data_IF_007246603879
#
_entry.id   IF_007246603879
#
_cell.length_a   1.000
_cell.length_b   1.000
_cell.length_c   1.000
_cell.angle_alpha   90.00
_cell.angle_beta   90.00
_cell.angle_gamma   90.00
#
_symmetry.space_group_name_H-M   'P 1'
#
loop_
_entity.id
_entity.type
_entity.pdbx_description
1 polymer ?
#
# COMPACT_ATOMS: atom_id res chain seq x y z
N UNK A 1 -31.77 5.83 14.52
CA UNK A 1 -30.32 7.00 14.51
C UNK A 1 -29.39 7.07 14.73
N UNK A 2 -28.29 5.97 14.04
CA UNK A 2 -27.06 5.98 14.79
C UNK A 2 -26.14 7.18 14.81
N UNK A 3 -25.93 7.68 15.66
CA UNK A 3 -25.08 8.79 16.46
C UNK A 3 -23.58 8.89 15.38
N UNK A 4 -23.20 9.71 14.66
CA UNK A 4 -21.82 9.29 14.14
C UNK A 4 -20.59 9.68 15.24
N UNK A 5 -20.23 9.20 15.62
CA UNK A 5 -19.09 9.47 16.24
C UNK A 5 -18.31 10.72 15.83
N UNK A 6 -18.18 11.57 16.35
CA UNK A 6 -17.69 13.01 16.71
C UNK A 6 -16.24 12.80 15.69
N UNK A 7 -15.97 13.27 14.48
CA UNK A 7 -14.28 12.51 14.31
C UNK A 7 -13.55 13.33 14.94
N UNK A 8 -12.43 12.40 15.95
CA UNK A 8 -11.38 13.26 16.84
C UNK A 8 -9.91 13.96 15.54
N UNK A 9 -9.61 14.62 15.73
CA UNK A 9 -8.59 15.60 15.03
C UNK A 9 -7.49 15.67 16.14
N UNK A 10 -6.01 15.27 15.76
CA UNK A 10 -4.93 15.33 16.64
C UNK A 10 -4.75 17.25 16.69
N UNK A 11 -4.18 17.28 17.81
CA UNK A 11 -4.43 19.04 18.04
C UNK A 11 -2.87 19.40 17.11
N UNK A 12 -2.52 19.10 16.77
CA UNK A 12 -0.69 19.29 16.17
C UNK A 12 -1.48 19.61 14.95
N UNK A 13 -1.96 18.76 14.08
CA UNK A 13 -2.82 19.13 12.48
C UNK A 13 -3.62 19.68 12.54
N UNK A 14 -4.22 19.79 13.72
CA UNK A 14 -5.31 21.30 13.74
C UNK A 14 -4.31 22.44 13.64
N UNK A 15 -3.42 22.31 14.36
CA UNK A 15 -2.39 23.81 14.52
C UNK A 15 -1.49 24.32 13.47
N UNK A 16 -1.23 23.17 12.54
CA UNK A 16 -0.71 23.09 11.50
C UNK A 16 -1.15 23.99 10.27
N UNK A 17 -2.51 23.03 10.06
CA UNK A 17 -3.24 23.91 9.26
C UNK A 17 -3.81 25.46 9.68
N UNK A 18 -4.21 25.23 10.63
CA UNK A 18 -4.49 27.46 11.10
C UNK A 18 -3.43 27.76 10.80
N UNK A 19 -1.90 27.42 11.17
CA UNK A 19 -0.81 28.16 10.98
C UNK A 19 -1.23 28.49 9.42
N UNK A 20 -1.12 27.20 8.66
CA UNK A 20 -0.97 27.51 7.20
C UNK A 20 -1.67 28.28 6.58
N UNK A 21 -2.86 28.31 6.93
CA UNK A 21 -4.18 28.81 6.45
C UNK A 21 -4.02 30.84 6.51
N UNK A 22 -3.46 30.81 8.07
CA UNK A 22 -3.19 32.42 8.19
C UNK A 22 -2.01 32.80 7.60
N UNK A 23 -1.22 31.99 7.27
CA UNK A 23 0.19 32.06 6.24
C UNK A 23 -0.25 32.62 4.75
N UNK A 24 -1.05 31.58 4.34
CA UNK A 24 -1.77 32.19 2.91
C UNK A 24 -3.00 33.37 2.81
N UNK A 25 -3.34 33.48 3.63
CA UNK A 25 -3.87 34.36 3.48
C UNK A 25 -3.27 36.00 3.81
N UNK A 26 -1.93 35.78 4.77
CA UNK A 26 -1.36 36.81 4.77
C UNK A 26 -0.71 37.36 3.99
N UNK A 27 -0.39 36.71 2.27
CA UNK A 27 0.37 37.09 1.03
C UNK A 27 -0.72 38.15 0.77
N UNK A 28 -2.25 38.16 0.80
CA UNK A 28 -2.78 39.00 0.39
C UNK A 28 -2.15 40.19 0.31
N UNK A 29 -3.08 41.22 -0.29
CA UNK A 29 -3.04 42.69 0.18
C UNK A 29 -3.50 43.44 1.37
N UNK A 30 -3.46 44.07 2.32
CA UNK A 30 -4.10 44.15 3.61
C UNK A 30 -5.25 44.76 2.97
N UNK A 31 -5.40 45.45 1.90
CA UNK A 31 -6.91 45.79 1.29
C UNK A 31 -7.71 44.63 1.31
N UNK A 32 -7.16 43.87 0.24
CA UNK A 32 -8.17 42.69 0.09
C UNK A 32 -8.18 41.31 1.22
N UNK A 33 -7.40 41.19 1.98
CA UNK A 33 -7.59 40.05 3.11
C UNK A 33 -9.23 40.13 4.01
N UNK A 34 -9.81 41.39 4.42
CA UNK A 34 -11.31 41.37 4.90
C UNK A 34 -11.82 40.26 3.88
N UNK A 35 -11.63 41.05 2.50
CA UNK A 35 -13.07 40.61 1.33
C UNK A 35 -12.41 39.35 1.35
N UNK A 36 -11.60 38.64 1.52
CA UNK A 36 -11.10 37.20 1.47
C UNK A 36 -11.70 36.47 2.76
N UNK A 37 -11.46 36.83 4.15
CA UNK A 37 -12.23 35.89 4.62
C UNK A 37 -13.30 36.42 4.69
N UNK A 38 -13.96 36.98 4.18
CA UNK A 38 -15.68 37.53 4.16
C UNK A 38 -16.03 36.00 3.27
N UNK A 39 -15.41 35.74 2.06
CA UNK A 39 -15.65 35.08 0.88
C UNK A 39 -15.38 33.38 1.83
N UNK A 40 -14.55 33.41 2.77
CA UNK A 40 -13.78 32.07 3.42
C UNK A 40 -15.25 32.10 4.89
N UNK A 41 -15.97 32.63 4.82
CA UNK A 41 -17.09 32.72 5.64
C UNK A 41 -15.64 32.76 7.07
N UNK A 42 -15.09 33.67 7.16
CA UNK A 42 -14.60 33.90 8.39
C UNK A 42 -15.28 35.24 8.73
N UNK A 43 -15.52 35.51 10.29
CA UNK A 43 -16.06 36.76 10.75
C UNK A 43 -15.48 37.75 9.80
N UNK A 44 -16.06 38.81 9.97
CA UNK A 44 -15.73 40.25 8.96
C UNK A 44 -14.74 40.78 10.27
N UNK A 45 -14.09 41.84 10.13
CA UNK A 45 -13.40 43.08 10.91
C UNK A 45 -12.60 43.83 9.95
N UNK A 46 -12.27 45.03 10.95
CA UNK A 46 -11.53 46.18 10.98
C UNK A 46 -10.57 46.27 9.87
N UNK A 47 -10.61 47.26 8.65
CA UNK A 47 -9.30 47.07 7.86
C UNK A 47 -8.23 47.68 9.02
N UNK A 48 -8.53 48.41 9.57
CA UNK A 48 -7.48 48.74 10.49
C UNK A 48 -6.66 47.77 11.50
N UNK A 49 -7.11 46.38 11.33
CA UNK A 49 -6.70 45.67 11.92
C UNK A 49 -6.06 44.79 11.34
N UNK A 50 -6.04 44.29 9.49
CA UNK A 50 -5.29 43.99 8.40
C UNK A 50 -4.13 44.99 7.84
N UNK A 51 -4.04 46.43 8.45
CA UNK A 51 -2.81 46.88 8.12
C UNK A 51 -1.94 46.92 9.07
N UNK A 52 -2.19 46.33 10.59
CA UNK A 52 -1.32 46.22 11.62
C UNK A 52 -1.03 44.61 11.24
N UNK A 53 -1.44 43.99 11.23
CA UNK A 53 -0.89 42.51 10.74
C UNK A 53 -1.53 41.51 10.44
N UNK A 54 -1.25 41.77 8.66
CA UNK A 54 -2.44 40.47 8.01
C UNK A 54 -2.35 38.62 8.68
N UNK A 55 -1.29 38.71 8.97
CA UNK A 55 -1.24 36.96 9.68
C UNK A 55 -2.40 37.18 11.15
N UNK A 56 -2.20 37.70 12.15
CA UNK A 56 -2.64 38.11 13.45
C UNK A 56 -4.33 38.52 12.79
N UNK A 57 -4.33 39.01 12.18
CA UNK A 57 -5.95 39.23 11.77
C UNK A 57 -6.72 37.90 11.22
N UNK A 58 -6.02 37.10 10.34
CA UNK A 58 -6.04 35.89 9.83
C UNK A 58 -6.44 34.77 10.97
N UNK A 59 -5.45 34.75 11.94
CA UNK A 59 -4.78 33.76 12.95
C UNK A 59 -6.12 33.90 14.33
N UNK A 60 -6.53 35.20 14.61
CA UNK A 60 -7.72 35.41 15.30
C UNK A 60 -9.03 34.86 14.89
N UNK A 61 -8.89 34.93 13.70
CA UNK A 61 -10.39 34.20 13.00
C UNK A 61 -10.46 32.92 12.83
N UNK A 62 -9.66 32.43 12.86
CA UNK A 62 -9.09 30.93 12.65
C UNK A 62 -8.62 30.00 13.91
N UNK A 63 -8.88 30.82 15.15
CA UNK A 63 -8.75 30.07 16.41
C UNK A 63 -9.99 29.87 16.80
N UNK A 64 -11.15 30.55 16.83
CA UNK A 64 -12.24 30.29 17.30
C UNK A 64 -12.97 29.01 16.20
N UNK A 65 -12.47 28.78 15.05
CA UNK A 65 -12.59 27.24 14.36
C UNK A 65 -12.17 26.03 14.83
N UNK A 66 -13.43 25.39 14.81
CA UNK A 66 -13.23 23.76 15.01
C UNK A 66 -12.32 22.87 13.88
N UNK A 67 -12.03 21.66 13.85
CA UNK A 67 -10.64 21.80 12.71
C UNK A 67 -12.15 20.81 11.96
N UNK A 68 -13.64 20.74 11.81
CA UNK A 68 -14.20 20.34 11.28
C UNK A 68 -14.52 21.55 10.23
N UNK A 69 -14.68 22.54 10.62
CA UNK A 69 -15.02 24.20 10.28
C UNK A 69 -13.62 24.31 9.21
N UNK A 70 -12.16 24.11 10.41
CA UNK A 70 -11.62 24.38 9.08
C UNK A 70 -11.20 23.62 7.22
N UNK A 71 -11.75 22.41 7.77
CA UNK A 71 -11.66 21.82 6.47
C UNK A 71 -11.98 22.75 5.06
N UNK A 72 -13.70 22.92 5.37
CA UNK A 72 -14.53 24.11 4.41
C UNK A 72 -13.89 24.99 3.58
N UNK A 73 -13.04 25.64 4.88
CA UNK A 73 -12.21 27.09 4.60
C UNK A 73 -10.80 26.91 3.98
N UNK A 74 -10.21 25.72 4.29
CA UNK A 74 -8.80 25.04 3.41
C UNK A 74 -9.36 24.92 1.94
N UNK A 75 -10.15 24.23 1.77
CA UNK A 75 -11.13 23.93 0.41
C UNK A 75 -10.81 25.02 -0.47
N UNK A 76 -11.80 25.97 0.27
CA UNK A 76 -12.50 27.51 -0.32
C UNK A 76 -10.63 28.29 -0.33
N UNK A 77 -9.89 28.09 0.36
CA UNK A 77 -8.58 28.91 -0.18
C UNK A 77 -7.85 28.89 -0.97
N UNK A 78 -7.81 26.77 -1.32
CA UNK A 78 -7.25 26.61 -2.53
C UNK A 78 -7.78 26.05 -3.70
N UNK A 79 -9.18 27.04 -3.97
CA UNK A 79 -9.70 27.50 -5.04
C UNK A 79 -9.26 28.94 -5.63
N UNK A 80 -8.47 29.27 -4.49
CA UNK A 80 -7.49 31.09 -5.42
C UNK A 80 -6.59 31.10 -4.99
N UNK A 81 -5.71 30.23 -4.12
CA UNK A 81 -4.31 30.05 -4.21
C UNK A 81 -3.62 28.69 -4.56
N UNK A 82 -2.50 28.51 -5.15
CA UNK A 82 -1.69 27.78 -5.12
C UNK A 82 -0.58 27.56 -4.29
N UNK A 83 -1.23 27.17 -2.87
CA UNK A 83 -0.57 26.67 -1.66
C UNK A 83 -0.61 25.74 -1.06
N UNK A 84 1.46 24.82 -1.35
CA UNK A 84 1.12 23.94 -0.54
C UNK A 84 0.99 23.61 0.85
N UNK A 85 1.68 24.60 1.45
CA UNK A 85 1.28 24.07 2.55
C UNK A 85 0.26 23.85 3.49
N UNK A 86 -1.01 24.95 2.73
CA UNK A 86 -2.10 24.57 3.14
C UNK A 86 -2.53 23.41 2.41
N UNK A 87 -2.28 22.98 1.12
CA UNK A 87 -3.13 21.64 0.67
C UNK A 87 -2.21 20.45 1.26
N UNK A 88 -0.87 20.78 1.71
CA UNK A 88 -0.49 19.17 2.46
C UNK A 88 -1.09 19.31 4.34
N UNK A 89 -0.72 20.29 5.08
CA UNK A 89 -1.62 20.42 6.21
C UNK A 89 -3.43 19.40 5.91
N UNK A 90 -4.15 20.40 4.66
CA UNK A 90 -5.38 19.75 4.63
C UNK A 90 -5.52 18.47 4.03
N UNK A 91 -4.52 18.09 3.55
CA UNK A 91 -4.44 16.34 3.27
C UNK A 91 -4.37 15.65 4.22
N UNK A 92 -2.95 16.11 4.98
CA UNK A 92 -2.88 15.36 6.75
C UNK A 92 -4.12 15.29 7.55
N UNK A 93 -4.95 16.44 7.19
CA UNK A 93 -6.36 16.05 7.95
C UNK A 93 -7.15 15.37 7.54
N UNK A 94 -7.54 15.18 6.41
CA UNK A 94 -8.43 14.33 5.83
C UNK A 94 -7.79 13.14 6.18
N UNK A 95 -6.91 12.85 5.94
CA UNK A 95 -6.35 11.28 5.94
C UNK A 95 -6.10 10.49 7.62
N UNK A 96 -6.30 11.11 8.34
CA UNK A 96 -6.13 10.81 10.05
C UNK A 96 -6.97 9.44 10.15
N UNK A 97 -7.74 9.05 9.12
CA UNK A 97 -8.70 7.35 9.54
C UNK A 97 -8.26 6.77 8.35
N UNK A 98 -7.71 7.39 7.45
CA UNK A 98 -7.51 6.49 6.27
C UNK A 98 -6.60 5.39 6.62
N UNK A 99 -6.25 4.25 5.65
CA UNK A 99 -5.26 3.33 5.66
C UNK A 99 -4.66 4.33 5.07
N UNK A 100 -3.51 3.86 5.77
CA UNK A 100 -1.86 4.86 5.10
C UNK A 100 -0.39 4.08 5.01
N UNK A 101 0.12 4.29 3.77
CA UNK A 101 1.55 3.79 3.68
C UNK A 101 2.29 3.66 5.01
N UNK A 102 2.58 3.14 5.44
CA UNK A 102 3.86 2.86 6.96
C UNK A 102 5.09 3.97 6.45
N UNK A 103 5.32 3.91 7.92
CA UNK A 103 6.60 4.49 7.82
C UNK A 103 8.00 3.97 6.84
N UNK A 104 7.34 2.62 7.52
CA UNK A 104 8.36 1.43 7.34
C UNK A 104 8.71 1.29 6.09
N UNK A 105 7.47 1.15 5.18
CA UNK A 105 7.51 1.10 3.81
C UNK A 105 7.82 2.47 2.61
N UNK A 106 7.48 3.21 3.65
CA UNK A 106 8.29 4.60 3.12
C UNK A 106 9.65 4.31 2.90
N UNK A 107 10.26 4.26 4.33
CA UNK A 107 11.65 4.19 4.28
C UNK A 107 12.62 3.09 3.36
N UNK A 108 11.45 1.93 2.88
CA UNK A 108 12.17 1.07 1.80
C UNK A 108 11.93 1.29 0.21
N UNK A 109 10.94 2.04 0.41
CA UNK A 109 10.87 3.12 -0.64
C UNK A 109 11.60 4.17 -1.31
N UNK A 110 12.18 4.75 -0.05
CA UNK A 110 13.17 5.53 -0.20
C UNK A 110 14.66 4.71 -0.68
N UNK A 111 14.98 3.69 -0.14
CA UNK A 111 16.11 2.56 -0.05
C UNK A 111 16.27 2.58 -1.45
N UNK A 112 15.22 2.09 -2.38
CA UNK A 112 15.36 2.47 -3.68
C UNK A 112 15.90 2.82 -4.46
N UNK A 113 16.29 4.18 -4.06
CA UNK A 113 16.99 5.59 -4.42
C UNK A 113 18.21 5.77 -4.08
N UNK A 114 18.74 4.91 -3.21
CA UNK A 114 19.95 5.36 -2.66
C UNK A 114 21.69 4.90 -3.67
N UNK A 115 21.06 4.45 -4.21
CA UNK A 115 22.34 3.90 -5.32
C UNK A 115 21.48 4.46 -7.07
N UNK A 116 19.89 5.15 -6.86
CA UNK A 116 20.13 5.23 -8.08
C UNK A 116 18.56 6.71 -8.92
N UNK A 117 18.97 7.02 -9.63
CA UNK A 117 18.44 8.14 -9.70
C UNK A 117 17.30 8.45 -9.92
N UNK A 118 16.76 9.25 -9.29
CA UNK A 118 15.11 9.46 -9.71
C UNK A 118 13.94 9.46 -11.00
N UNK A 119 15.39 9.78 -11.83
CA UNK A 119 14.33 10.36 -13.18
C UNK A 119 15.57 9.78 -14.42
N UNK A 120 15.11 9.12 -15.65
CA UNK A 120 15.90 8.93 -16.63
C UNK A 120 16.14 10.13 -17.85
N UNK A 121 15.39 10.77 -16.93
CA UNK A 121 15.07 12.60 -18.31
C UNK A 121 15.61 13.76 -17.74
N UNK A 122 15.38 13.53 -16.14
CA UNK A 122 15.94 14.76 -15.27
C UNK A 122 16.65 14.30 -14.80
N UNK A 123 17.85 15.50 -14.21
CA UNK A 123 18.64 15.80 -12.94
C UNK A 123 17.78 15.56 -11.56
N UNK A 124 18.60 15.22 -10.84
CA UNK A 124 17.49 14.68 -9.40
C UNK A 124 16.76 15.87 -8.72
N UNK A 125 17.88 17.32 -8.80
CA UNK A 125 17.01 18.48 -8.48
C UNK A 125 15.49 18.98 -9.01
N UNK A 126 16.25 18.52 -10.75
CA UNK A 126 15.08 19.62 -11.69
C UNK A 126 13.35 18.54 -11.29
N UNK A 127 13.75 16.97 -11.23
CA UNK A 127 12.85 15.97 -10.72
C UNK A 127 12.37 16.41 -9.45
N UNK A 128 12.87 16.72 -8.70
CA UNK A 128 12.13 17.01 -7.40
C UNK A 128 11.32 18.72 -7.15
N UNK A 129 11.86 19.92 -7.97
CA UNK A 129 11.22 20.60 -8.29
C UNK A 129 9.29 20.31 -8.98
N UNK A 130 9.33 19.04 -10.22
CA UNK A 130 8.23 18.70 -10.24
C UNK A 130 6.98 18.03 -9.47
N UNK A 131 7.97 17.64 -7.65
CA UNK A 131 7.08 16.62 -7.29
C UNK A 131 7.00 17.74 -6.06
N UNK A 132 7.73 18.21 -5.55
CA UNK A 132 7.74 19.40 -4.28
C UNK A 132 8.42 21.15 -5.29
N UNK A 133 7.03 22.21 -4.38
CA UNK A 133 7.27 23.41 -4.63
C UNK A 133 8.52 23.95 -4.08
N UNK A 134 9.73 23.37 -4.13
CA UNK A 134 11.41 24.13 -3.28
C UNK A 134 11.31 25.09 -3.13
N UNK A 135 10.89 26.03 -3.95
CA UNK A 135 10.53 27.76 -3.43
C UNK A 135 9.72 28.37 -3.00
N UNK A 136 8.94 27.60 -2.77
CA UNK A 136 7.63 27.95 -1.96
C UNK A 136 7.64 27.68 -0.69
N UNK A 137 8.72 26.28 -0.33
CA UNK A 137 9.14 25.40 0.92
C UNK A 137 9.82 26.19 1.64
N UNK A 138 10.04 26.51 2.93
CA UNK A 138 10.96 27.06 4.09
C UNK A 138 12.34 26.43 3.49
N UNK A 139 13.45 26.99 3.84
CA UNK A 139 14.98 26.35 4.08
C UNK A 139 14.56 25.41 5.22
N UNK A 140 15.47 24.09 5.50
CA UNK A 140 15.85 23.20 6.59
C UNK A 140 16.73 24.21 7.18
N UNK A 141 17.34 25.11 6.59
CA UNK A 141 18.57 25.52 8.48
C UNK A 141 17.87 26.73 8.81
N UNK A 142 17.85 26.40 9.71
CA UNK A 142 17.39 27.83 10.74
C UNK A 142 18.37 28.87 10.40
N UNK A 143 17.94 29.85 10.08
CA UNK A 143 18.58 31.22 11.00
C UNK A 143 18.60 31.57 11.48
N UNK A 144 19.61 31.34 12.74
CA UNK A 144 20.08 31.86 13.71
C UNK A 144 19.86 33.02 14.11
N UNK A 145 19.87 34.60 13.38
CA UNK A 145 19.28 35.57 13.19
C UNK A 145 17.65 35.47 13.33
N UNK A 146 17.33 36.57 14.24
CA UNK A 146 15.79 36.97 14.83
C UNK A 146 14.89 37.92 13.62
N UNK A 147 15.62 37.44 12.53
CA UNK A 147 14.92 37.95 11.08
C UNK A 147 14.31 37.05 10.38
N UNK A 148 13.22 36.52 9.64
CA UNK A 148 12.68 36.07 9.21
C UNK A 148 13.94 35.61 7.77
N UNK A 149 13.97 34.33 7.70
CA UNK A 149 14.72 33.68 6.31
C UNK A 149 14.20 33.78 4.85
N UNK A 150 14.41 34.56 4.30
CA UNK A 150 13.68 34.52 2.88
C UNK A 150 14.47 33.14 1.84
N UNK A 151 15.31 32.57 2.84
CA UNK A 151 15.71 31.58 2.16
C UNK A 151 14.92 30.64 1.94
N UNK A 152 14.75 29.44 0.85
CA UNK A 152 13.90 28.37 0.41
C UNK A 152 14.71 26.99 0.14
N UNK A 153 13.48 26.03 0.54
CA UNK A 153 14.49 24.64 0.41
C UNK A 153 15.09 24.68 -0.87
N UNK A 154 14.67 25.24 -1.81
CA UNK A 154 15.16 25.14 -3.59
C UNK A 154 16.98 25.92 -3.46
N UNK A 155 16.82 27.07 -2.68
CA UNK A 155 18.36 27.64 -2.23
C UNK A 155 19.05 26.47 -1.69
N UNK A 156 18.62 25.26 -0.39
CA UNK A 156 19.62 24.41 0.16
C UNK A 156 20.09 23.62 -0.58
N UNK A 157 18.97 23.22 -1.55
CA UNK A 157 18.90 21.83 -2.38
C UNK A 157 20.01 22.42 -3.96
N UNK A 158 19.88 23.80 -4.37
CA UNK A 158 21.08 24.28 -5.06
C UNK A 158 22.45 24.23 -4.39
N UNK A 159 22.70 24.60 -3.30
CA UNK A 159 24.18 24.65 -2.65
C UNK A 159 23.90 23.23 -2.41
N UNK A 160 23.22 22.30 -1.94
CA UNK A 160 23.91 21.00 -1.42
C UNK A 160 24.21 20.13 -2.40
N UNK A 161 23.21 20.16 -3.25
CA UNK A 161 23.26 19.02 -4.63
C UNK A 161 24.59 19.65 -5.81
N UNK A 162 24.24 20.70 -5.92
CA UNK A 162 24.82 21.21 -7.54
C UNK A 162 26.10 22.24 -6.54
N UNK A 163 26.09 22.70 -5.96
CA UNK A 163 27.69 23.72 -5.48
C UNK A 163 28.49 22.97 -4.49
N UNK A 164 27.90 22.00 -3.43
CA UNK A 164 28.82 21.58 -2.83
C UNK A 164 28.95 19.77 -2.93
N UNK A 165 28.07 19.20 -3.58
CA UNK A 165 27.73 18.10 -4.19
C UNK A 165 27.90 17.26 -2.69
N UNK A 166 27.33 17.67 -1.42
CA UNK A 166 27.32 17.02 0.13
C UNK A 166 25.66 16.00 0.37
N UNK A 167 24.86 16.39 -0.53
CA UNK A 167 23.82 15.59 -0.25
C UNK A 167 23.80 14.72 -1.66
N UNK A 168 23.00 13.11 -1.29
CA UNK A 168 22.57 12.42 -2.10
C UNK A 168 20.95 12.19 -1.81
N UNK A 169 20.66 11.21 -2.62
CA UNK A 169 19.13 10.98 -3.23
C UNK A 169 18.54 10.84 -1.54
N UNK A 170 18.82 10.28 -0.66
CA UNK A 170 18.58 10.10 1.11
C UNK A 170 18.00 11.29 1.43
N UNK A 171 19.07 12.33 1.49
CA UNK A 171 19.16 13.22 2.66
C UNK A 171 18.12 14.57 1.43
N UNK A 172 18.32 13.81 0.29
CA UNK A 172 17.37 14.80 -0.40
C UNK A 172 15.58 14.46 -0.08
N UNK A 173 15.73 13.24 -0.44
CA UNK A 173 14.17 13.09 0.17
C UNK A 173 13.86 13.04 1.87
N UNK A 174 14.61 13.22 2.53
CA UNK A 174 14.62 13.56 3.54
C UNK A 174 14.30 15.50 3.94
N UNK A 175 14.51 15.85 3.38
CA UNK A 175 14.83 17.42 3.01
C UNK A 175 13.83 17.84 2.93
N UNK A 176 13.06 17.35 1.86
CA UNK A 176 11.05 17.62 1.17
C UNK A 176 10.36 17.04 2.23
N UNK A 177 10.67 16.26 2.79
CA UNK A 177 9.60 15.63 4.21
C UNK A 177 9.26 14.07 3.51
N UNK A 178 9.63 13.45 2.69
CA UNK A 178 9.17 12.52 2.52
C UNK A 178 8.73 11.26 3.24
N UNK A 179 9.63 11.30 4.43
CA UNK A 179 8.71 10.14 5.47
C UNK A 179 7.60 10.77 6.10
N UNK A 180 7.21 11.96 5.79
CA UNK A 180 6.34 12.73 6.96
C UNK A 180 5.32 13.26 5.69
N UNK A 181 5.30 13.40 4.89
CA UNK A 181 4.04 14.25 4.15
C UNK A 181 2.94 13.18 3.70
N UNK A 182 1.87 14.21 3.18
CA UNK A 182 0.96 13.76 3.30
C UNK A 182 0.60 12.20 2.06
N UNK A 183 -0.24 11.41 2.33
CA UNK A 183 -0.56 9.98 1.41
C UNK A 183 -0.51 10.62 0.19
N UNK A 184 -1.02 11.51 0.02
CA UNK A 184 -1.28 12.35 -1.20
C UNK A 184 0.12 12.80 -1.81
N UNK A 185 0.96 13.99 -1.44
CA UNK A 185 2.43 13.98 -2.05
C UNK A 185 3.19 12.79 -1.79
N UNK A 186 3.10 11.47 -0.95
CA UNK A 186 3.89 10.55 -1.19
C UNK A 186 3.37 9.77 -2.66
N UNK A 187 1.62 9.71 -2.69
CA UNK A 187 1.46 9.16 -4.14
C UNK A 187 1.72 9.96 -5.16
N UNK A 188 1.96 11.39 -5.04
CA UNK A 188 2.30 12.12 -5.87
C UNK A 188 3.93 11.83 -6.30
N UNK A 189 4.92 11.99 -5.88
CA UNK A 189 6.23 11.38 -5.64
C UNK A 189 6.52 9.37 -6.60
N UNK A 190 5.69 8.51 -6.21
CA UNK A 190 5.17 6.91 -7.08
C UNK A 190 4.67 7.28 -8.31
N UNK A 191 4.13 8.12 -8.19
CA UNK A 191 3.56 8.42 -9.88
C UNK A 191 4.06 9.23 -10.56
N UNK A 192 5.06 10.23 -9.88
CA UNK A 192 6.01 11.25 -10.80
C UNK A 192 7.05 10.33 -11.15
N UNK A 193 7.79 9.34 -10.13
CA UNK A 193 9.20 8.50 -10.47
C UNK A 193 8.68 7.38 -11.47
N UNK A 194 7.45 6.91 -11.47
CA UNK A 194 7.21 5.74 -12.55
C UNK A 194 5.88 6.83 -13.86
N UNK A 195 6.49 8.28 -13.87
CA UNK A 195 5.76 8.78 -14.86
C UNK A 195 6.32 8.54 -16.74
N UNK A 196 5.59 8.08 -17.67
CA UNK A 196 6.58 8.23 -19.28
C UNK A 196 6.91 9.83 -19.25
N UNK A 197 6.81 10.51 -18.61
CA UNK A 197 7.74 11.86 -18.81
C UNK A 197 9.03 12.00 -18.35
N UNK A 198 8.76 10.92 -16.94
CA UNK A 198 10.46 11.11 -16.34
C UNK A 198 11.48 10.07 -16.97
N UNK A 199 10.48 8.85 -16.89
CA UNK A 199 11.56 7.43 -17.06
C UNK A 199 11.27 6.77 -18.76
N UNK A 200 12.44 6.09 -18.88
CA UNK A 200 11.93 5.14 -20.07
C UNK A 200 11.41 3.63 -19.69
N UNK A 201 11.22 3.51 -21.02
CA UNK A 201 9.81 2.34 -20.69
C UNK A 201 10.11 1.52 -19.69
N UNK A 202 11.97 0.77 -20.08
CA UNK A 202 12.19 -0.24 -19.31
C UNK A 202 12.15 -0.16 -18.25
N UNK A 203 12.79 1.07 -17.58
CA UNK A 203 13.06 1.55 -16.20
C UNK A 203 11.56 1.98 -15.51
N UNK A 204 10.89 2.46 -15.97
CA UNK A 204 9.47 2.72 -15.78
C UNK A 204 8.51 1.10 -14.98
N UNK A 205 8.98 0.13 -15.42
CA UNK A 205 8.39 -1.55 -15.80
C UNK A 205 8.94 -1.78 -14.56
N UNK A 206 10.33 -1.71 -14.28
CA UNK A 206 11.38 -2.39 -13.43
C UNK A 206 10.83 -1.59 -11.88
N UNK A 207 11.18 -0.29 -11.74
CA UNK A 207 10.91 1.39 -10.89
C UNK A 207 9.22 0.38 -9.99
N UNK A 208 8.14 0.00 -11.29
CA UNK A 208 6.86 0.07 -10.79
C UNK A 208 6.70 -1.21 -9.83
N UNK A 209 7.51 -2.70 -10.20
CA UNK A 209 7.36 -3.54 -10.08
C UNK A 209 8.48 -3.36 -8.71
N UNK A 210 9.29 -2.73 -8.64
CA UNK A 210 10.14 -2.69 -7.24
C UNK A 210 9.59 -1.85 -6.00
N UNK A 211 8.47 -0.99 -6.70
CA UNK A 211 7.40 -0.02 -5.23
C UNK A 211 6.64 -1.13 -5.01
N UNK A 212 5.94 -1.71 -6.27
CA UNK A 212 4.59 -2.50 -6.02
C UNK A 212 5.29 -3.94 -4.67
N UNK A 213 6.37 -3.91 -4.82
CA UNK A 213 7.04 -5.17 -3.79
C UNK A 213 6.42 -4.36 -2.27
N UNK A 214 6.77 -3.58 -1.84
CA UNK A 214 6.75 -2.74 -1.06
C UNK A 214 5.15 -1.74 -0.62
N UNK A 215 4.77 -1.63 -1.58
CA UNK A 215 3.18 -1.07 -1.39
C UNK A 215 2.07 -2.23 -0.77
N UNK A 216 2.15 -2.99 -1.74
CA UNK A 216 1.52 -4.26 -1.63
C UNK A 216 1.37 -4.65 -0.08
N UNK A 217 2.06 -4.52 0.76
CA UNK A 217 2.34 -4.95 2.18
C UNK A 217 1.27 -3.77 3.02
N UNK A 218 1.07 -2.70 2.19
CA UNK A 218 0.21 -1.51 2.69
C UNK A 218 -1.02 -1.51 2.38
N UNK A 219 -1.41 -2.26 1.72
CA UNK A 219 -3.03 -2.23 0.71
C UNK A 219 -2.70 -1.26 -0.73
N UNK A 220 -1.71 -1.12 -1.20
CA UNK A 220 -1.79 -0.16 -2.33
C UNK A 220 -0.98 -1.20 -3.68
N UNK A 221 -1.08 -0.38 -4.54
CA UNK A 221 -0.67 -0.88 -5.61
C UNK A 221 -0.43 0.39 -7.03
N UNK A 222 0.58 0.79 -7.54
CA UNK A 222 0.81 1.41 -8.41
C UNK A 222 0.14 0.32 -10.07
N UNK A 223 -0.90 0.82 -10.53
CA UNK A 223 -1.77 0.19 -11.75
C UNK A 223 -1.72 1.18 -12.92
N UNK A 224 -1.46 0.56 -13.79
CA UNK A 224 -1.33 1.52 -15.37
C UNK A 224 -3.22 1.63 -15.34
N UNK A 225 -3.38 2.99 -15.17
CA UNK A 225 -4.72 3.19 -15.45
C UNK A 225 -5.12 3.78 -16.83
N UNK A 226 -4.15 4.54 -17.79
CA UNK A 226 -4.07 4.68 -19.05
C UNK A 226 -2.87 4.48 -19.88
N UNK A 227 -2.76 5.14 -20.96
CA UNK A 227 -1.82 4.95 -21.88
C UNK A 227 -1.60 6.18 -22.57
N UNK A 228 0.04 7.27 -22.26
CA UNK A 228 0.21 8.38 -22.81
C UNK A 228 1.20 7.78 -23.89
N UNK A 229 0.47 8.43 -25.19
CA UNK A 229 1.61 7.96 -26.63
C UNK A 229 2.12 7.08 -26.28
N UNK A 230 1.20 5.66 -26.19
CA UNK A 230 2.05 4.14 -25.99
C UNK A 230 2.38 3.91 -24.72
N UNK A 231 3.05 4.79 -23.91
CA UNK A 231 3.53 4.43 -22.57
C UNK A 231 2.70 4.17 -21.40
N UNK A 232 2.84 2.97 -20.50
CA UNK A 232 1.78 3.62 -19.70
C UNK A 232 1.89 4.52 -18.60
N UNK A 233 0.86 5.13 -18.38
CA UNK A 233 0.76 5.82 -16.90
C UNK A 233 0.14 5.21 -15.47
N UNK A 234 1.07 5.15 -14.64
CA UNK A 234 1.07 4.38 -13.31
C UNK A 234 0.17 5.56 -12.14
N UNK A 235 -0.55 5.35 -11.91
CA UNK A 235 -1.49 5.72 -10.69
C UNK A 235 -1.45 5.17 -9.14
N UNK A 236 -1.36 5.22 -7.87
CA UNK A 236 -1.49 4.79 -7.05
C UNK A 236 -2.64 4.29 -6.52
N UNK A 237 -3.01 2.64 -6.79
CA UNK A 237 -4.91 2.65 -6.10
C UNK A 237 -4.85 1.96 -4.77
N UNK A 238 -5.78 2.06 -3.81
CA UNK A 238 -6.09 0.55 -2.91
C UNK A 238 -5.81 -0.80 -3.42
N UNK A 239 -5.48 -1.54 -3.07
CA UNK A 239 -5.07 -2.89 -3.93
C UNK A 239 -6.12 -3.59 -2.64
N UNK A 240 -6.70 -4.35 -2.66
CA UNK A 240 -7.95 -5.24 -1.77
C UNK A 240 -6.45 -6.28 -1.63
N UNK A 241 -6.14 -6.32 -0.21
CA UNK A 241 -4.83 -7.71 0.21
C UNK A 241 -5.80 -8.62 -0.26
N UNK A 242 -5.13 -9.86 -1.15
CA UNK A 242 -5.70 -11.04 -1.16
C UNK A 242 -7.55 -10.97 -1.94
N UNK A 243 -7.86 -12.36 -1.90
CA UNK A 243 -8.95 -12.56 -2.01
C UNK A 243 -9.77 -12.64 -0.61
N UNK A 244 -11.32 -12.52 -0.82
CA UNK A 244 -12.23 -12.05 0.24
C UNK A 244 -11.46 -13.11 1.53
N UNK A 245 -11.84 -14.35 1.26
CA UNK A 245 -11.36 -15.31 1.95
C UNK A 245 -9.81 -15.93 2.69
N UNK A 246 -9.13 -14.80 2.33
CA UNK A 246 -8.03 -15.12 3.07
C UNK A 246 -7.14 -14.75 4.31
N UNK A 247 -8.05 -13.95 4.73
CA UNK A 247 -8.60 -13.23 6.00
C UNK A 247 -9.02 -14.49 6.58
N UNK A 248 -10.21 -14.81 6.59
CA UNK A 248 -10.48 -16.19 7.57
C UNK A 248 -9.76 -17.44 7.17
N UNK A 249 -9.49 -17.92 5.91
CA UNK A 249 -8.07 -19.15 5.76
C UNK A 249 -7.02 -18.55 6.73
N UNK A 250 -6.15 -17.24 6.80
CA UNK A 250 -4.97 -17.10 7.33
C UNK A 250 -5.32 -17.76 8.88
N UNK A 251 -6.70 -17.01 9.47
CA UNK A 251 -6.83 -17.01 10.99
C UNK A 251 -7.13 -18.69 11.22
N UNK A 252 -7.86 -19.31 10.26
CA UNK A 252 -8.27 -20.94 10.54
C UNK A 252 -6.74 -21.59 10.19
N UNK A 253 -6.13 -21.17 9.13
CA UNK A 253 -4.80 -22.02 9.23
C UNK A 253 -3.69 -21.40 10.47
N UNK A 254 -3.56 -19.96 11.16
CA UNK A 254 -2.77 -19.67 12.29
C UNK A 254 -3.28 -20.68 13.51
N UNK A 255 -4.59 -20.73 13.50
CA UNK A 255 -5.23 -21.36 14.42
C UNK A 255 -4.68 -22.77 14.93
N UNK A 256 -4.26 -23.78 13.75
CA UNK A 256 -3.99 -24.95 13.14
C UNK A 256 -2.48 -25.04 13.75
N UNK A 257 -1.71 -24.25 12.97
CA UNK A 257 -0.60 -24.50 12.95
C UNK A 257 0.19 -23.16 12.50
N UNK A 258 0.61 -22.56 13.60
CA UNK A 258 1.17 -20.96 13.35
C UNK A 258 2.60 -20.88 12.69
N UNK A 259 3.59 -21.99 12.68
CA UNK A 259 4.73 -21.70 12.06
C UNK A 259 4.79 -22.44 10.78
N UNK A 260 4.41 -23.78 10.46
CA UNK A 260 4.39 -24.20 9.38
C UNK A 260 3.66 -23.93 8.48
N UNK A 261 2.70 -24.40 8.79
CA UNK A 261 1.41 -24.33 7.71
C UNK A 261 0.57 -22.81 7.24
N UNK A 262 0.64 -22.20 8.57
CA UNK A 262 0.79 -20.65 8.31
C UNK A 262 1.56 -19.90 7.72
N UNK A 263 2.92 -20.09 7.86
CA UNK A 263 3.87 -19.67 7.08
C UNK A 263 3.76 -20.07 5.99
N UNK A 264 3.76 -21.23 4.99
CA UNK A 264 3.88 -21.49 4.15
C UNK A 264 2.48 -21.24 3.03
N UNK A 265 1.35 -20.69 3.92
CA UNK A 265 0.32 -19.88 3.59
C UNK A 265 0.84 -18.51 3.23
N UNK A 266 0.83 -17.63 3.90
CA UNK A 266 1.67 -16.47 3.57
C UNK A 266 2.40 -16.59 2.93
N UNK A 267 3.45 -17.45 2.48
CA UNK A 267 4.41 -17.27 1.75
C UNK A 267 3.78 -17.40 0.33
N UNK A 268 2.40 -18.34 0.41
CA UNK A 268 1.70 -18.56 -1.25
C UNK A 268 1.17 -17.31 -1.64
N UNK A 269 0.83 -16.41 -0.61
CA UNK A 269 -0.19 -15.30 -0.47
C UNK A 269 1.11 -13.72 -1.06
N UNK A 270 2.31 -13.96 -0.41
CA UNK A 270 3.19 -12.99 -1.11
C UNK A 270 3.85 -13.30 -2.36
N UNK A 271 3.51 -14.00 -2.95
CA UNK A 271 4.36 -14.68 -4.42
C UNK A 271 3.27 -14.58 -5.04
N UNK A 272 2.06 -14.22 -4.85
CA UNK A 272 0.85 -14.73 -5.84
C UNK A 272 0.74 -14.00 -6.66
N UNK A 273 1.15 -12.54 -7.14
CA UNK A 273 1.20 -11.67 -7.88
C UNK A 273 2.54 -11.37 -8.56
N UNK A 274 3.10 -11.41 -7.85
CA UNK A 274 4.88 -11.38 -8.24
C UNK A 274 5.73 -12.84 -8.67
N UNK A 275 5.51 -14.21 -8.40
CA UNK A 275 5.92 -15.08 -8.45
C UNK A 275 4.98 -15.96 -8.82
N UNK A 276 4.01 -16.49 -9.38
CA UNK A 276 3.19 -16.98 -9.88
C UNK A 276 3.44 -18.60 -10.30
N UNK A 277 4.78 -18.83 -10.69
CA UNK A 277 5.34 -20.31 -10.33
C UNK A 277 5.32 -20.76 -9.23
N UNK A 278 6.65 -20.24 -8.39
CA UNK A 278 6.34 -20.37 -7.22
C UNK A 278 5.07 -19.94 -6.09
N UNK A 279 4.21 -19.13 -6.19
CA UNK A 279 2.70 -19.26 -5.79
C UNK A 279 1.77 -20.51 -5.77
N UNK A 280 2.03 -21.12 -6.75
CA UNK A 280 1.61 -22.43 -7.58
C UNK A 280 2.20 -23.61 -6.37
N UNK A 281 3.27 -23.58 -6.70
CA UNK A 281 4.29 -24.24 -5.97
C UNK A 281 4.02 -24.98 -4.23
N UNK A 282 3.91 -23.26 -3.78
CA UNK A 282 3.90 -23.45 -2.19
C UNK A 282 2.15 -23.88 -1.74
N UNK A 283 1.41 -23.03 -2.78
CA UNK A 283 -0.18 -23.78 -2.88
C UNK A 283 0.10 -25.51 -2.75
N UNK A 284 0.20 -26.06 -3.72
CA UNK A 284 0.84 -27.46 -3.40
C UNK A 284 1.49 -27.95 -2.37
N UNK A 285 1.92 -27.27 -2.00
CA UNK A 285 3.17 -27.88 -1.18
C UNK A 285 2.21 -27.64 0.63
N UNK A 286 1.47 -26.29 0.71
CA UNK A 286 0.57 -26.39 1.73
C UNK A 286 -0.41 -27.31 1.98
N UNK A 287 -1.11 -27.73 1.07
CA UNK A 287 -1.69 -28.60 1.00
C UNK A 287 -1.17 -30.62 1.16
N UNK A 288 0.55 -30.17 0.49
CA UNK A 288 1.49 -31.96 1.49
C UNK A 288 1.41 -31.75 3.10
N UNK A 289 1.42 -30.42 3.78
CA UNK A 289 2.15 -30.28 4.75
C UNK A 289 1.06 -30.33 5.66
N UNK A 290 -0.50 -29.62 5.42
CA UNK A 290 -1.59 -30.19 5.68
C UNK A 290 -2.27 -31.58 5.89
N UNK A 291 -1.83 -32.42 5.00
CA UNK A 291 -2.19 -33.91 5.09
C UNK A 291 -1.03 -34.81 5.56
N UNK A 292 0.24 -34.26 5.75
CA UNK A 292 1.11 -35.36 6.86
C UNK A 292 1.11 -34.63 7.89
N UNK A 293 1.00 -33.83 8.21
CA UNK A 293 0.44 -32.83 9.74
C UNK A 293 -0.57 -33.97 10.23
N UNK A 294 -1.64 -34.18 10.04
CA UNK A 294 -3.11 -34.80 9.62
C UNK A 294 -2.78 -36.04 10.18
N UNK A 295 -2.14 -36.45 9.18
CA UNK A 295 -2.08 -38.09 9.34
C UNK A 295 -1.14 -38.59 10.28
N UNK A 296 0.06 -37.42 10.58
CA UNK A 296 0.90 -38.02 11.60
C UNK A 296 0.20 -38.06 13.66
N UNK A 297 -0.57 -36.76 13.05
CA UNK A 297 -1.41 -36.31 14.08
C UNK A 297 -2.57 -37.36 14.45
N UNK A 298 -3.12 -38.00 13.51
CA UNK A 298 -3.71 -39.45 13.81
C UNK A 298 -3.38 -40.57 14.09
N UNK A 299 -1.82 -40.45 14.30
CA UNK A 299 -1.13 -41.77 14.61
C UNK A 299 -0.81 -42.58 13.58
N UNK A 300 -1.01 -42.66 12.06
CA UNK A 300 -0.89 -43.19 10.81
C UNK A 300 0.71 -42.64 10.74
N UNK A 301 1.03 -43.37 9.36
CA UNK A 301 2.42 -43.01 9.00
C UNK A 301 1.78 -42.79 7.09
N UNK A 302 2.93 -42.06 6.80
CA UNK A 302 3.50 -41.60 5.30
C UNK A 302 4.56 -42.45 5.14
N UNK A 303 4.77 -42.21 3.97
CA UNK A 303 6.02 -42.99 2.94
C UNK A 303 7.36 -41.00 2.53
N UNK A 304 8.27 -41.09 2.74
CA UNK A 304 8.11 -39.73 1.77
C UNK A 304 8.36 -39.81 0.37
N UNK A 305 8.48 -40.26 -0.53
CA UNK A 305 8.04 -40.56 -1.51
C UNK A 305 6.86 -40.14 -1.97
N UNK A 306 5.44 -40.41 -0.85
CA UNK A 306 4.36 -40.58 -1.21
C UNK A 306 4.06 -38.67 -1.59
N UNK A 307 3.45 -38.66 -3.02
CA UNK A 307 2.97 -37.58 -3.75
C UNK A 307 1.67 -36.62 -3.23
N UNK A 308 1.10 -35.21 -3.18
CA UNK A 308 -0.09 -34.73 -2.83
C UNK A 308 -1.67 -36.00 -2.95
N UNK A 309 -1.61 -36.33 -4.34
CA UNK A 309 -2.94 -37.33 -4.45
C UNK A 309 -2.64 -38.92 -3.69
N UNK A 310 -1.42 -39.42 -2.85
CA UNK A 310 -1.22 -40.50 -2.46
C UNK A 310 -1.89 -40.07 -0.98
N UNK A 311 -1.23 -38.45 -0.49
CA UNK A 311 -1.32 -38.36 1.03
C UNK A 311 -2.89 -37.50 0.89
N UNK A 312 -3.19 -37.36 0.19
CA UNK A 312 -4.71 -36.67 0.14
C UNK A 312 -5.70 -38.21 0.31
N UNK A 313 -5.76 -39.06 -0.59
CA UNK A 313 -6.46 -40.62 -0.49
C UNK A 313 -6.11 -41.01 1.03
N UNK A 314 -4.47 -40.99 1.72
CA UNK A 314 -4.85 -41.72 2.79
C UNK A 314 -5.68 -40.83 3.70
N UNK A 315 -5.56 -39.34 3.92
CA UNK A 315 -5.97 -38.45 4.92
C UNK A 315 -7.53 -38.64 4.95
N UNK A 316 -7.85 -38.78 3.51
CA UNK A 316 -9.30 -38.86 3.21
C UNK A 316 -9.99 -40.28 3.89
N UNK A 317 -8.89 -41.68 3.81
CA UNK A 317 -9.86 -42.18 4.78
C UNK A 317 -10.00 -41.87 6.13
N UNK A 318 -8.47 -41.68 6.74
CA UNK A 318 -9.01 -40.99 8.10
C UNK A 318 -10.01 -40.47 8.95
N UNK A 319 -10.28 -39.30 7.53
CA UNK A 319 -11.47 -38.60 8.03
C UNK A 319 -12.63 -38.85 7.16
N UNK A 320 -12.47 -39.85 6.99
CA UNK A 320 -13.83 -40.70 6.17
C UNK A 320 -14.84 -39.80 5.06
N UNK A 321 -13.69 -38.81 4.60
CA UNK A 321 -14.30 -38.32 3.10
C UNK A 321 -13.75 -39.20 1.79
N UNK A 322 -13.83 -40.24 2.13
CA UNK A 322 -13.76 -40.79 0.77
C UNK A 322 -14.78 -40.70 0.16
N UNK A 323 -15.40 -40.92 -1.12
CA UNK A 323 -16.80 -40.77 -1.92
C UNK A 323 -17.45 -42.02 -2.08
N UNK A 324 -16.64 -43.06 -1.66
CA UNK A 324 -17.12 -44.57 -1.80
C UNK A 324 -18.13 -44.54 -0.47
N UNK A 325 -17.44 -44.04 0.99
CA UNK A 325 -18.24 -43.94 2.05
C UNK A 325 -19.32 -43.90 2.24
N UNK A 326 -20.46 -43.07 0.91
CA UNK A 326 -21.69 -42.29 1.07
C UNK A 326 -22.04 -42.79 0.31
N UNK A 327 -23.94 -42.83 0.87
CA UNK A 327 -24.73 -43.40 -0.10
C UNK A 327 -25.17 -42.09 -1.06
N UNK A 328 -25.35 -40.90 -0.63
CA UNK A 328 -25.93 -39.91 -1.02
C UNK A 328 -24.79 -39.42 -2.38
N UNK A 329 -25.85 -39.53 -3.61
CA UNK A 329 -24.85 -39.09 -4.69
C UNK A 329 -24.73 -37.74 -4.55
N UNK A 330 -25.26 -36.28 -4.28
CA UNK A 330 -24.86 -35.39 -4.00
C UNK A 330 -23.01 -34.81 -3.29
N UNK A 331 -23.15 -35.75 -1.85
CA UNK A 331 -22.05 -35.70 -1.34
C UNK A 331 -20.72 -36.22 -1.78
N UNK A 332 -21.19 -37.70 -3.10
CA UNK A 332 -19.96 -38.06 -3.67
C UNK A 332 -19.43 -37.78 -4.75
N UNK A 333 -20.59 -36.76 -5.08
CA UNK A 333 -20.35 -35.91 -6.30
C UNK A 333 -19.30 -35.02 -6.12
N UNK A 334 -19.60 -34.08 -4.83
CA UNK A 334 -18.80 -33.00 -3.87
C UNK A 334 -17.56 -33.62 -3.95
N UNK A 335 -17.46 -34.91 -3.10
CA UNK A 335 -16.00 -35.03 -2.33
C UNK A 335 -15.44 -35.54 -3.78
N UNK A 336 -15.88 -36.59 -4.74
CA UNK A 336 -14.99 -36.57 -5.57
C UNK A 336 -14.43 -35.68 -6.72
N UNK A 337 -15.33 -34.34 -6.47
CA UNK A 337 -14.92 -33.13 -7.10
C UNK A 337 -13.17 -32.50 -6.33
N UNK A 338 -13.82 -32.47 -5.18
CA UNK A 338 -12.64 -32.21 -4.01
C UNK A 338 -11.31 -33.06 -4.54
N UNK A 339 -11.61 -34.12 -4.72
CA UNK A 339 -9.90 -34.99 -4.58
C UNK A 339 -9.63 -34.66 -6.13
N UNK A 340 -10.75 -34.39 -6.93
CA UNK A 340 -9.97 -34.32 -8.67
C UNK A 340 -9.49 -32.75 -8.40
N UNK A 341 -9.97 -32.02 -7.22
CA UNK A 341 -8.92 -30.15 -7.45
C UNK A 341 -7.61 -30.75 -6.90
N UNK A 342 -7.36 -31.50 -5.56
CA UNK A 342 -6.14 -31.98 -5.26
C UNK A 342 -5.04 -32.36 -6.33
N UNK A 343 -6.07 -33.57 -7.03
CA UNK A 343 -5.12 -34.71 -7.77
C UNK A 343 -4.77 -33.45 -9.45
N UNK A 344 -5.49 -32.32 -9.50
CA UNK A 344 -5.34 -31.38 -10.17
C UNK A 344 -4.18 -30.63 -10.05
N UNK A 345 -4.26 -29.85 -8.71
CA UNK A 345 -3.03 -29.10 -8.11
C UNK A 345 -2.00 -29.65 -8.03
N UNK A 346 -1.49 -31.02 -7.54
CA UNK A 346 -0.57 -31.80 -7.45
C UNK A 346 0.33 -32.28 -8.88
N UNK A 347 -0.55 -32.22 -10.02
CA UNK A 347 0.06 -32.41 -11.70
C UNK A 347 0.30 -30.57 -11.70
N UNK A 348 -0.43 -29.91 -11.57
CA UNK A 348 -0.21 -28.40 -12.20
C UNK A 348 1.50 -28.24 -12.11
N UNK A 349 2.22 -28.60 -10.91
CA UNK A 349 3.29 -28.41 -10.91
C UNK A 349 4.49 -28.84 -12.32
N UNK A 350 4.44 -30.27 -12.85
CA UNK A 350 5.01 -31.05 -13.51
C UNK A 350 4.43 -30.44 -14.79
N UNK A 351 3.37 -30.07 -15.09
CA UNK A 351 2.77 -29.15 -16.15
C UNK A 351 3.54 -27.93 -16.52
N UNK A 352 3.98 -27.25 -15.66
CA UNK A 352 4.57 -25.60 -15.54
C UNK A 352 5.80 -25.26 -15.18
N UNK A 353 6.92 -26.57 -14.70
CA UNK A 353 8.00 -26.64 -13.52
C UNK A 353 8.91 -27.92 -14.32
N UNK A 354 9.14 -27.81 -15.82
CA UNK A 354 10.37 -28.59 -16.38
C UNK A 354 10.95 -29.89 -15.47
N UNK A 355 10.20 -31.03 -16.28
CA UNK A 355 10.81 -31.98 -16.06
C UNK A 355 11.46 -32.95 -17.52
N UNK A 356 10.75 -32.48 -18.34
CA UNK A 356 11.42 -32.53 -19.87
C UNK A 356 11.76 -31.65 -20.87
N UNK A 357 13.00 -31.98 -21.58
CA UNK A 357 13.52 -30.61 -22.36
C UNK A 357 12.80 -29.66 -23.33
N UNK A 358 12.96 -28.38 -23.62
CA UNK A 358 12.25 -27.19 -23.79
C UNK A 358 11.87 -27.51 -25.47
N UNK A 359 10.67 -27.27 -25.46
CA UNK A 359 9.74 -26.50 -26.92
C UNK A 359 9.80 -24.79 -27.03
N UNK A 360 9.58 -24.56 -28.03
CA UNK A 360 9.07 -22.75 -28.77
C UNK A 360 8.07 -22.53 -27.48
N UNK A 361 7.42 -23.09 -27.09
CA UNK A 361 5.78 -22.56 -26.13
C UNK A 361 5.49 -23.12 -24.94
N UNK A 362 6.40 -22.30 -24.09
CA UNK A 362 6.04 -22.35 -22.84
C UNK A 362 4.89 -21.62 -22.01
N UNK A 363 4.01 -22.05 -21.72
CA UNK A 363 2.69 -21.30 -20.88
C UNK A 363 3.26 -20.96 -19.54
N UNK A 364 3.89 -19.35 -19.64
CA UNK A 364 4.09 -19.13 -18.16
C UNK A 364 2.70 -18.69 -17.45
N UNK A 365 2.35 -19.08 -16.45
CA UNK A 365 1.18 -18.84 -14.91
C UNK A 365 1.40 -17.37 -15.13
N UNK A 366 0.09 -16.78 -15.20
CA UNK A 366 -0.11 -15.23 -15.19
C UNK A 366 -0.51 -15.28 -13.45
N UNK A 367 -0.70 -14.12 -13.06
CA UNK A 367 -1.14 -14.23 -11.65
C UNK A 367 -2.64 -14.72 -10.83
N UNK A 368 -2.86 -14.82 -12.55
CA UNK A 368 -5.38 -15.18 -12.11
C UNK A 368 -4.80 -16.62 -11.93
N UNK A 369 -3.80 -17.43 -12.44
CA UNK A 369 -3.58 -18.44 -12.20
C UNK A 369 -3.25 -19.21 -10.90
N UNK A 370 -2.44 -18.15 -10.61
CA UNK A 370 -1.74 -18.46 -9.03
C UNK A 370 -2.75 -18.50 -8.12
N UNK A 371 -3.65 -17.17 -8.41
CA UNK A 371 -4.93 -16.76 -7.24
C UNK A 371 -5.74 -17.94 -7.16
N UNK A 372 -5.78 -18.60 -8.73
CA UNK A 372 -7.03 -19.77 -8.09
C UNK A 372 -6.58 -21.08 -7.93
N UNK A 373 -5.25 -21.27 -7.90
CA UNK A 373 -4.50 -22.77 -6.93
C UNK A 373 -4.13 -22.19 -5.66
N UNK A 374 -3.62 -21.03 -5.28
CA UNK A 374 -3.87 -20.54 -3.81
C UNK A 374 -4.82 -20.61 -3.35
N UNK A 375 -6.23 -20.08 -3.77
CA UNK A 375 -7.94 -19.93 -2.98
C UNK A 375 -8.40 -21.23 -3.14
N UNK A 376 -7.69 -22.34 -4.01
CA UNK A 376 -8.27 -23.78 -3.86
C UNK A 376 -7.62 -24.70 -3.03
N UNK A 377 -6.57 -24.20 -3.01
CA UNK A 377 -5.38 -25.02 -1.52
C UNK A 377 -5.85 -24.51 -0.29
N UNK A 378 -6.01 -22.65 -0.31
CA UNK A 378 -6.39 -22.33 1.36
C UNK A 378 -7.40 -22.98 1.58
N UNK A 379 -8.69 -23.41 0.48
CA UNK A 379 -9.88 -23.79 1.27
C UNK A 379 -10.08 -24.67 0.79
N UNK A 380 -9.60 -25.93 0.62
CA UNK A 380 -9.15 -27.17 0.72
C UNK A 380 -8.17 -27.55 1.69
N UNK A 381 -7.47 -27.06 2.44
CA UNK A 381 -6.61 -26.80 3.40
C UNK A 381 -7.51 -26.77 4.76
N UNK A 382 -8.04 -25.36 4.81
CA UNK A 382 -9.35 -25.40 5.89
C UNK A 382 -10.20 -26.18 6.34
N UNK A 383 -10.90 -26.50 5.38
CA UNK A 383 -11.79 -27.48 5.25
C UNK A 383 -11.27 -28.64 5.87
N UNK A 384 -10.26 -29.32 5.51
CA UNK A 384 -9.42 -30.67 5.75
C UNK A 384 -9.17 -30.40 7.52
N UNK A 385 -8.85 -29.35 7.83
CA UNK A 385 -8.54 -28.79 8.75
C UNK A 385 -9.54 -28.61 10.24
N UNK A 386 -10.79 -27.79 9.22
CA UNK A 386 -11.82 -28.18 10.09
C UNK A 386 -12.84 -29.51 10.26
N UNK A 387 -12.24 -30.23 9.22
CA UNK A 387 -12.87 -31.63 9.26
C UNK A 387 -12.48 -32.47 10.66
N UNK A 388 -10.91 -32.41 10.71
CA UNK A 388 -10.47 -32.46 11.64
C UNK A 388 -10.35 -32.47 13.18
N UNK A 389 -10.38 -30.86 13.23
CA UNK A 389 -10.97 -30.48 14.62
C UNK A 389 -11.98 -30.56 15.25
N UNK A 390 -13.07 -30.64 14.41
CA UNK A 390 -14.59 -30.93 14.38
C UNK A 390 -14.57 -32.50 15.41
N UNK A 391 -13.82 -33.53 14.32
CA UNK A 391 -13.62 -35.02 14.64
C UNK A 391 -12.85 -34.74 16.12
N UNK A 392 -11.79 -34.14 16.60
CA UNK A 392 -11.09 -34.50 18.25
C UNK A 392 -12.23 -33.75 19.00
N UNK A 393 -12.94 -32.37 18.78
CA UNK A 393 -13.43 -32.17 19.67
C UNK A 393 -15.13 -32.81 19.85
N UNK A 394 -15.08 -33.51 18.85
CA UNK A 394 -16.01 -34.49 19.05
C UNK A 394 -16.29 -35.76 20.17
N UNK A 395 -16.12 -35.89 21.18
CA UNK A 395 -16.32 -36.94 22.48
C UNK A 395 -17.33 -37.96 21.61
N UNK A 396 -17.05 -39.28 21.19
CA UNK A 396 -17.81 -40.37 21.16
C UNK A 396 -19.02 -40.50 21.67
#
# INVERSE_FOLDING_TARGET
MKQQAAQQYPTAAVKQLRNALAGAISDFSANEVPSLCSRLQLRDGDREESFKSKFKYAERRLIEKSAAELIPIAQRLLEEVDSYEVAEAYAKLQEINQVSVSELTRRRIMALFDKRSYSSEFEDIDFIRRVWPTTKMPSVFISFSNQPSEATLDDDLFNSIARNNDWGNRETLEAVGFLTCSQRQFFRFLEEVTSPLTQSSEAQTDLAAAINDHLRHDGYRLIIVRRLSGSPVYEVQPAAFGSPADDAISQALADFDPDLVHGRWTQALDRRDTDPAGAITLARTLLEDVCKWIIIEAGQTYEEKDDLPVLYRKLAKILNLAPDGYTEPVFKQILGSCQSVVESLGSLRNKIGDAHSPGPRKLKPAARHAQLAVNLSGTMATFLVSTWVARRGGTP
#
